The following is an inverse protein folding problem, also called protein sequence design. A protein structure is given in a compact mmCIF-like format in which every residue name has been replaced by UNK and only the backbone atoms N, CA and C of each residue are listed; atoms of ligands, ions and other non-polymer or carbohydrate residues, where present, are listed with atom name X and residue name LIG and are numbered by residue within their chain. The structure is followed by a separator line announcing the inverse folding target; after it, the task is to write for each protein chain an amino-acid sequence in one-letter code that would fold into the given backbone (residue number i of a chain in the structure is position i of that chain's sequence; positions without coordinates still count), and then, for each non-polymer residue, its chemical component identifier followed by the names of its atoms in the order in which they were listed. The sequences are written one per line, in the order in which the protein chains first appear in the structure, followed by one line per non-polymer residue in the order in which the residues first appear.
data_IF_509878735752
#
_entry.id   IF_509878735752
#
_cell.length_a   1.000
_cell.length_b   1.000
_cell.length_c   1.000
_cell.angle_alpha   90.00
_cell.angle_beta   90.00
_cell.angle_gamma   90.00
#
_symmetry.space_group_name_H-M   'P 1'
#
loop_
_entity.id
_entity.type
_entity.pdbx_description
1 polymer ?
#
# COMPACT_ATOMS: atom_id res chain seq x y z
N UNK A 1 -16.15 -0.74 -12.29
CA UNK A 1 -15.01 -0.05 -12.89
C UNK A 1 -13.87 -1.49 -12.78
N UNK A 2 -12.89 -1.23 -14.31
CA UNK A 2 -11.79 -1.92 -14.33
C UNK A 2 -10.77 -1.61 -13.81
N UNK A 3 -10.10 -2.48 -12.50
CA UNK A 3 -8.39 -2.16 -11.87
C UNK A 3 -8.01 -2.96 -12.76
N UNK A 4 -6.46 -2.54 -12.82
CA UNK A 4 -5.58 -3.35 -13.41
C UNK A 4 -4.44 -3.29 -12.05
N UNK A 5 -3.80 -4.79 -11.83
CA UNK A 5 -2.58 -5.15 -11.52
C UNK A 5 -1.47 -5.10 -11.93
N UNK A 6 -0.19 -4.53 -11.20
CA UNK A 6 1.03 -4.87 -11.95
C UNK A 6 1.79 -5.09 -11.00
N UNK A 7 2.84 -5.85 -11.29
CA UNK A 7 3.80 -6.79 -10.67
C UNK A 7 5.33 -6.38 -11.03
N UNK A 8 6.33 -5.90 -9.59
CA UNK A 8 7.81 -5.94 -10.36
C UNK A 8 8.74 -6.47 -8.68
N UNK A 9 8.58 -7.37 -8.90
CA UNK A 9 9.32 -8.20 -7.75
C UNK A 9 10.60 -7.72 -7.84
N UNK A 10 11.48 -7.31 -8.76
CA UNK A 10 12.48 -6.68 -8.63
C UNK A 10 12.96 -5.37 -8.35
N UNK A 11 11.48 -4.17 -7.65
CA UNK A 11 11.77 -2.94 -6.65
C UNK A 11 11.13 -2.89 -5.64
N UNK A 12 11.27 -1.75 -5.49
CA UNK A 12 10.65 -1.18 -3.96
C UNK A 12 9.56 -1.40 -3.86
N UNK A 13 8.71 -1.28 -4.65
CA UNK A 13 7.53 -1.76 -5.34
C UNK A 13 6.75 -2.67 -5.87
N UNK A 14 6.80 -3.84 -5.04
CA UNK A 14 6.59 -5.17 -5.40
C UNK A 14 5.53 -5.24 -5.96
N UNK A 15 4.17 -4.32 -5.62
CA UNK A 15 2.49 -4.45 -5.97
C UNK A 15 1.74 -3.37 -6.65
N UNK A 16 1.75 -3.05 -7.33
CA UNK A 16 0.61 -1.63 -7.44
C UNK A 16 -0.83 -2.36 -8.14
N UNK A 17 -1.74 -1.52 -7.56
CA UNK A 17 -3.50 -1.73 -7.67
C UNK A 17 -3.66 -0.48 -8.26
N UNK A 18 -4.43 0.00 -9.78
CA UNK A 18 -5.00 1.47 -10.46
C UNK A 18 -5.72 0.80 -11.10
N UNK A 19 -6.74 2.15 -11.30
CA UNK A 19 -7.82 2.14 -12.10
C UNK A 19 -8.03 3.59 -12.86
N UNK A 20 -8.84 4.44 -13.57
CA UNK A 20 -8.25 5.41 -14.42
C UNK A 20 -8.28 6.69 -13.66
N UNK A 21 -8.25 6.92 -11.83
CA UNK A 21 -7.98 7.72 -11.17
C UNK A 21 -7.79 7.51 -9.96
N UNK A 22 -7.25 6.40 -9.50
CA UNK A 22 -6.46 6.57 -8.13
C UNK A 22 -5.12 4.74 -8.31
N UNK A 23 -4.50 4.91 -7.82
CA UNK A 23 -3.32 4.22 -7.53
C UNK A 23 -2.93 3.73 -6.20
N UNK A 24 -3.16 2.57 -6.17
CA UNK A 24 -2.20 2.13 -4.52
C UNK A 24 -1.25 1.54 -4.78
N UNK A 25 -0.19 1.38 -4.05
CA UNK A 25 1.41 0.64 -4.29
C UNK A 25 1.68 -0.11 -2.96
N UNK A 26 2.15 -1.18 -3.27
CA UNK A 26 3.10 -1.99 -1.48
C UNK A 26 4.39 -1.46 -2.04
N UNK A 27 5.08 -0.68 -1.17
CA UNK A 27 6.34 0.22 -0.93
C UNK A 27 7.01 -0.39 -0.05
N UNK A 28 8.03 -1.13 -0.23
CA UNK A 28 9.28 -1.68 0.54
C UNK A 28 10.39 -0.79 0.84
N UNK A 29 10.01 0.55 1.68
CA UNK A 29 11.07 1.64 2.30
C UNK A 29 12.08 1.07 3.28
N UNK A 30 12.37 -0.30 3.08
CA UNK A 30 13.77 -1.02 4.57
C UNK A 30 13.14 -0.97 5.83
N UNK A 31 11.49 -0.60 6.37
CA UNK A 31 10.97 -0.08 7.72
C UNK A 31 11.05 -1.52 8.76
N UNK A 32 11.13 -1.36 9.86
CA UNK A 32 11.37 -2.96 10.46
C UNK A 32 10.16 -2.55 11.49
N UNK A 33 10.24 -3.57 12.75
CA UNK A 33 9.17 -3.26 14.12
C UNK A 33 9.41 -1.77 14.85
N UNK A 34 10.64 -1.82 14.79
CA UNK A 34 10.64 -0.04 16.00
C UNK A 34 11.99 1.04 14.79
N UNK A 35 11.42 0.94 13.63
CA UNK A 35 12.38 2.26 12.95
C UNK A 35 12.65 1.36 11.52
N UNK A 36 14.13 1.65 11.32
CA UNK A 36 14.96 1.18 10.30
C UNK A 36 15.13 -0.57 10.54
N UNK A 37 14.69 -1.06 9.31
CA UNK A 37 14.75 -2.73 9.30
C UNK A 37 16.42 -3.13 9.58
N UNK A 38 16.47 -3.99 10.69
CA UNK A 38 17.63 -4.21 10.95
C UNK A 38 18.05 -6.37 9.79
N UNK A 39 18.34 -6.51 9.19
CA UNK A 39 18.63 -7.94 8.22
C UNK A 39 19.35 -8.75 9.18
N UNK A 40 20.11 -8.12 10.32
CA UNK A 40 20.85 -8.59 11.09
C UNK A 40 20.36 -9.47 12.46
N UNK A 41 19.48 -8.48 12.80
CA UNK A 41 18.37 -9.16 14.06
C UNK A 41 17.26 -9.89 13.08
N UNK A 42 17.21 -11.09 13.19
CA UNK A 42 16.19 -11.90 13.43
C UNK A 42 14.51 -12.24 14.19
N UNK A 43 14.69 -10.85 14.91
CA UNK A 43 13.48 -10.45 15.14
C UNK A 43 12.57 -9.55 14.85
N UNK A 44 14.00 -8.55 13.98
CA UNK A 44 13.26 -7.54 13.18
C UNK A 44 12.47 -8.21 11.84
N UNK A 45 11.41 -7.38 11.79
CA UNK A 45 10.37 -7.70 10.89
C UNK A 45 10.54 -6.77 9.38
N UNK A 46 10.56 -7.06 7.99
CA UNK A 46 10.77 -5.76 7.42
C UNK A 46 9.33 -6.03 6.77
N UNK A 47 8.81 -4.97 6.66
CA UNK A 47 7.41 -4.29 6.79
C UNK A 47 6.99 -3.44 5.47
N UNK A 48 5.81 -3.50 4.98
CA UNK A 48 5.60 -2.69 4.11
C UNK A 48 4.77 -1.68 4.35
N UNK A 49 5.37 -0.56 3.30
CA UNK A 49 4.28 0.99 3.51
C UNK A 49 3.06 0.91 2.10
N UNK A 50 2.02 1.20 2.72
CA UNK A 50 1.21 1.97 1.30
C UNK A 50 1.51 3.41 0.71
N UNK A 51 1.06 3.66 -0.54
CA UNK A 51 1.05 4.64 -0.94
C UNK A 51 0.45 5.04 -1.98
N UNK A 52 -0.95 6.41 -1.61
CA UNK A 52 -1.73 6.35 -2.66
C UNK A 52 -1.87 7.65 -3.72
N UNK A 53 -1.80 7.44 -4.82
CA UNK A 53 -1.35 8.33 -5.84
C UNK A 53 -3.13 8.60 -6.57
N UNK A 54 -3.32 9.97 -7.02
CA UNK A 54 -4.10 10.58 -8.21
C UNK A 54 -3.75 10.60 -9.67
N UNK A 55 -4.39 10.66 -10.49
CA UNK A 55 -4.24 10.75 -11.95
C UNK A 55 -4.05 12.09 -11.99
N UNK A 56 -3.17 13.26 -12.17
CA UNK A 56 -2.56 14.22 -12.32
C UNK A 56 -2.56 14.88 -13.44
N UNK A 57 -3.41 16.32 -13.94
CA UNK A 57 -2.80 16.69 -15.08
C UNK A 57 -1.60 16.96 -15.48
N UNK A 58 -1.02 15.81 -16.26
CA UNK A 58 0.33 16.10 -17.13
C UNK A 58 1.09 17.26 -16.82
N UNK A 59 1.63 18.47 -15.87
CA UNK A 59 2.16 19.78 -15.64
C UNK A 59 3.95 18.87 -15.51
N UNK A 60 4.05 19.88 -16.30
CA UNK A 60 5.80 19.53 -16.70
C UNK A 60 6.54 20.44 -15.68
N UNK A 61 7.83 20.09 -15.24
CA UNK A 61 9.34 20.42 -14.78
C UNK A 61 9.41 19.74 -13.23
N UNK A 62 8.50 19.36 -13.04
CA UNK A 62 8.62 18.44 -11.46
C UNK A 62 7.71 17.45 -10.97
N UNK A 63 7.21 16.95 -11.65
CA UNK A 63 6.08 16.00 -11.32
C UNK A 63 6.85 14.37 -11.90
N UNK A 64 6.28 13.39 -11.35
CA UNK A 64 6.48 11.95 -11.68
C UNK A 64 6.09 11.77 -13.43
N UNK A 65 7.24 10.73 -13.28
CA UNK A 65 7.54 10.28 -14.96
C UNK A 65 5.97 10.10 -15.46
N UNK A 66 4.88 9.83 -14.73
CA UNK A 66 3.89 9.69 -15.25
C UNK A 66 2.30 9.80 -15.05
N UNK A 67 2.63 10.95 -14.30
CA UNK A 67 1.38 11.63 -14.21
C UNK A 67 0.58 11.48 -13.19
N UNK A 68 1.20 10.55 -12.09
CA UNK A 68 0.31 10.17 -11.11
C UNK A 68 1.18 10.91 -9.50
N UNK A 69 -0.44 11.38 -9.26
CA UNK A 69 0.54 12.74 -8.05
C UNK A 69 -0.17 11.65 -7.03
N UNK A 70 1.11 11.86 -5.54
CA UNK A 70 0.92 11.25 -4.34
C UNK A 70 -0.19 12.17 -3.66
N UNK A 71 -1.11 11.37 -3.14
CA UNK A 71 -2.15 12.11 -2.19
C UNK A 71 -1.77 11.99 -1.03
N UNK A 72 -2.25 13.61 -0.25
CA UNK A 72 -1.66 13.63 1.23
C UNK A 72 -2.30 13.31 2.11
N UNK A 73 -1.45 13.04 2.83
CA UNK A 73 -2.07 11.98 4.27
C UNK A 73 -2.33 10.80 3.67
N UNK A 74 -1.54 10.10 2.82
CA UNK A 74 -2.32 8.95 2.48
C UNK A 74 -0.82 8.12 2.24
N UNK A 75 -0.11 7.94 2.95
CA UNK A 75 1.02 7.20 2.74
C UNK A 75 1.60 6.73 4.43
N UNK A 76 1.44 5.36 4.45
CA UNK A 76 1.69 4.95 6.10
C UNK A 76 2.36 3.16 5.68
N UNK A 77 3.14 3.36 7.04
CA UNK A 77 3.57 1.47 7.36
C UNK A 77 2.49 1.00 7.70
N UNK A 78 3.08 -0.18 7.48
CA UNK A 78 1.67 -1.23 8.09
C UNK A 78 2.40 -2.44 8.73
N UNK A 79 1.68 -3.38 9.49
CA UNK A 79 2.29 -4.26 9.76
C UNK A 79 2.37 -5.54 8.75
N UNK A 80 2.26 -5.29 7.28
CA UNK A 80 2.32 -6.61 6.74
C UNK A 80 3.68 -6.36 5.98
N UNK A 81 4.54 -7.76 6.27
CA UNK A 81 6.05 -8.44 6.41
C UNK A 81 5.76 -7.99 4.75
N UNK A 82 7.19 -7.85 4.21
CA UNK A 82 7.53 -7.84 2.48
C UNK A 82 7.67 -8.78 2.20
N UNK A 83 7.74 -10.02 2.80
CA UNK A 83 7.66 -11.89 2.18
C UNK A 83 6.48 -12.56 2.57
N UNK A 84 5.51 -11.26 2.65
CA UNK A 84 3.89 -11.84 3.09
C UNK A 84 4.08 -12.88 1.54
N UNK A 85 2.93 -14.08 1.05
CA UNK A 85 2.73 -14.62 0.48
C UNK A 85 1.68 -13.86 -0.44
N UNK A 86 1.90 -13.89 -1.78
CA UNK A 86 1.37 -13.12 -3.16
C UNK A 86 -0.16 -12.63 -2.92
N UNK A 87 -0.77 -13.69 -2.62
CA UNK A 87 -2.02 -13.78 -2.33
C UNK A 87 -2.99 -12.60 -0.91
N UNK A 88 -2.10 -13.05 0.12
CA UNK A 88 -2.24 -12.01 1.09
C UNK A 88 -2.11 -10.63 0.80
N UNK A 89 -1.14 -10.35 -0.03
CA UNK A 89 -0.35 -8.73 -0.52
C UNK A 89 -1.30 -7.87 -1.56
N UNK A 90 -2.03 -8.83 -2.20
CA UNK A 90 -2.93 -8.40 -3.29
C UNK A 90 -4.31 -8.40 -2.61
N UNK A 91 -4.71 -9.11 -1.64
CA UNK A 91 -6.09 -9.20 -1.14
C UNK A 91 -6.09 -8.06 0.07
N UNK A 92 -4.75 -7.62 0.68
CA UNK A 92 -4.99 -6.56 1.25
C UNK A 92 -4.40 -5.12 0.56
N UNK A 93 -3.83 -5.23 -0.37
CA UNK A 93 -3.78 -4.35 -1.40
C UNK A 93 -5.05 -3.67 -1.86
N UNK A 94 -5.88 -5.03 -2.47
CA UNK A 94 -7.25 -4.44 -3.22
C UNK A 94 -8.28 -4.25 -1.88
N UNK A 95 -7.84 -4.34 -0.57
CA UNK A 95 -8.50 -3.66 0.85
C UNK A 95 -8.39 -2.30 0.55
N UNK A 96 -7.53 -1.77 1.07
CA UNK A 96 -6.84 -0.79 1.15
C UNK A 96 -6.92 0.38 -0.54
N UNK A 97 -7.28 0.13 -1.54
CA UNK A 97 -7.76 0.25 -2.92
C UNK A 97 -9.42 0.84 -2.50
N UNK A 98 -9.83 -0.43 -2.21
CA UNK A 98 -11.68 -0.62 -2.18
C UNK A 98 -11.93 0.62 -0.98
N UNK A 99 -11.19 1.25 0.28
CA UNK A 99 -11.46 1.96 1.28
C UNK A 99 -11.20 3.48 0.92
N UNK A 100 -10.34 3.88 0.36
CA UNK A 100 -9.66 5.23 -0.45
C UNK A 100 -10.77 5.43 -1.63
N UNK A 101 -10.87 4.39 -2.31
CA UNK A 101 -11.97 4.31 -3.68
C UNK A 101 -13.02 4.61 -2.86
N UNK A 102 -13.77 4.55 -1.82
CA UNK A 102 -15.03 5.08 -1.45
C UNK A 102 -15.34 6.72 -0.92
N UNK A 103 -13.86 6.89 -1.18
CA UNK A 103 -13.57 8.69 -0.33
C UNK A 103 -12.69 9.39 -1.15
N UNK A 104 -12.11 8.91 -2.49
CA UNK A 104 -11.66 9.74 -2.95
C UNK A 104 -11.89 10.42 -3.82
N UNK A 105 -13.00 11.03 -4.39
CA UNK A 105 -13.73 11.91 -4.88
C UNK A 105 -13.71 13.29 -4.29
N UNK A 106 -13.65 13.28 -2.58
CA UNK A 106 -13.39 14.52 -1.79
C UNK A 106 -11.88 14.81 -1.69
N UNK A 107 -10.87 14.39 -2.40
CA UNK A 107 -9.55 15.00 -2.74
C UNK A 107 -9.68 16.56 -3.53
N UNK A 108 -9.11 17.07 -3.21
CA UNK A 108 -8.25 17.37 -1.97
C UNK A 108 -9.07 18.25 -0.76
N UNK A 109 -10.42 18.19 -1.15
CA UNK A 109 -10.92 19.12 0.04
C UNK A 109 -10.93 18.60 1.59
N UNK A 110 -11.04 17.44 2.17
CA UNK A 110 -10.54 16.54 2.92
C UNK A 110 -9.84 15.43 3.40
N UNK A 111 -8.63 15.82 4.46
CA UNK A 111 -8.16 15.08 4.97
C UNK A 111 -8.20 13.40 4.92
N UNK A 112 -7.10 12.96 4.16
CA UNK A 112 -7.44 11.02 4.05
C UNK A 112 -6.62 10.58 5.38
N UNK A 113 -6.02 11.32 6.23
CA UNK A 113 -5.61 10.82 7.38
C UNK A 113 -5.56 10.19 8.39
N UNK A 114 -7.20 10.36 9.16
CA UNK A 114 -7.49 9.09 9.94
C UNK A 114 -7.63 7.95 9.19
N UNK A 115 -7.97 7.77 7.96
CA UNK A 115 -8.21 6.23 7.21
C UNK A 115 -6.46 5.85 6.72
N UNK A 116 -6.04 6.99 6.82
CA UNK A 116 -4.41 6.12 6.35
C UNK A 116 -4.06 5.97 8.06
N UNK A 117 -4.35 6.29 9.03
CA UNK A 117 -3.99 6.26 10.29
C UNK A 117 -4.71 4.85 10.49
N UNK A 118 -6.41 4.14 10.43
CA UNK A 118 -6.24 3.00 10.85
C UNK A 118 -6.27 2.23 10.27
N UNK A 119 -5.83 2.29 8.61
CA UNK A 119 -5.39 1.23 7.93
C UNK A 119 -3.76 0.93 7.68
N UNK A 120 -3.42 1.87 8.58
CA UNK A 120 -1.52 1.54 9.06
C UNK A 120 -1.71 -0.07 10.30
N UNK A 121 -2.28 -0.35 11.03
CA UNK A 121 -3.11 -1.13 12.24
C UNK A 121 -2.96 -2.56 11.10
N UNK A 122 -3.59 -2.39 9.59
CA UNK A 122 -3.22 -3.91 9.26
C UNK A 122 -2.14 -4.86 9.09
N UNK A 123 -2.62 -5.95 9.21
CA UNK A 123 -1.64 -7.17 8.85
C UNK A 123 -1.48 -8.02 8.17
N UNK A 124 -0.55 -9.40 7.33
CA UNK A 124 -0.95 -10.24 6.92
C UNK A 124 -1.88 -10.97 7.38
N UNK A 125 -2.15 -11.25 8.72
CA UNK A 125 -3.32 -12.47 9.52
C UNK A 125 -4.21 -12.02 9.08
N UNK A 126 -4.60 -10.60 9.19
CA UNK A 126 -6.20 -10.22 8.41
C UNK A 126 -6.82 -10.81 7.38
N UNK A 127 -5.95 -11.34 6.55
CA UNK A 127 -6.13 -11.67 4.86
C UNK A 127 -5.94 -13.20 4.57
N UNK A 128 -5.38 -14.03 5.48
CA UNK A 128 -4.92 -15.27 5.95
C UNK A 128 -6.62 -16.25 5.67
N UNK A 129 -6.52 -17.18 4.57
CA UNK A 129 -7.83 -17.85 4.91
C UNK A 129 -8.49 -18.49 6.18
N UNK A 130 -9.12 -18.79 6.24
CA UNK A 130 -9.94 -19.69 7.70
C UNK A 130 -9.49 -21.01 7.55
N UNK A 131 -8.78 -21.42 6.75
CA UNK A 131 -8.72 -23.11 6.11
C UNK A 131 -7.38 -22.84 7.14
N UNK A 132 -6.50 -21.70 6.85
CA UNK A 132 -5.08 -21.58 7.51
C UNK A 132 -4.86 -21.28 8.76
N UNK A 133 -5.78 -20.84 8.96
CA UNK A 133 -6.02 -20.01 10.51
C UNK A 133 -5.89 -21.39 11.79
N UNK A 134 -6.22 -22.68 11.09
CA UNK A 134 -6.43 -23.62 12.15
C UNK A 134 -5.71 -24.64 12.17
N UNK A 135 -4.73 -24.26 11.34
CA UNK A 135 -3.25 -24.98 11.37
C UNK A 135 -2.07 -24.95 12.73
N UNK A 136 -2.36 -25.05 13.95
CA UNK A 136 -1.29 -24.37 15.06
C UNK A 136 -0.40 -25.83 15.22
#
# INVERSE_FOLDING_TARGET
MAITMIWDFDSDTPLSIRDNIMRVDWYNAGEGLCGDYDPDDPQDINLLRFDVYVLGEKETEHGSDDGWKEVEDASYCTNVPANSAHEILEESLKYIFSEYRGIIDQYPHNSFRRLGERLSWISDLDFVSEAQKGVS
#
